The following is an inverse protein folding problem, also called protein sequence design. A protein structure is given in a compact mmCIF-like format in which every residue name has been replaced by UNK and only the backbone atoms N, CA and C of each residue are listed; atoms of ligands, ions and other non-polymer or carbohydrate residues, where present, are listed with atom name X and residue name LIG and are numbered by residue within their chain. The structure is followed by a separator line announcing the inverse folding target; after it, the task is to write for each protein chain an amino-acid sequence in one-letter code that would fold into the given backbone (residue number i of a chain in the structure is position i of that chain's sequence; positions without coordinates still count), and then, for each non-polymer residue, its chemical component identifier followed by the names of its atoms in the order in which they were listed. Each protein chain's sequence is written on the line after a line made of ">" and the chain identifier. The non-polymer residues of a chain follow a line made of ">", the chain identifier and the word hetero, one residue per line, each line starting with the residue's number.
data_IF_409118616179
#
_entry.id   IF_409118616179
#
_cell.length_a   1.000
_cell.length_b   1.000
_cell.length_c   1.000
_cell.angle_alpha   90.00
_cell.angle_beta   90.00
_cell.angle_gamma   90.00
#
_symmetry.space_group_name_H-M   'P 1'
#
loop_
_entity.id
_entity.type
_entity.pdbx_description
1 polymer ?
#
# COMPACT_ATOMS: atom_id res chain seq x y z
N UNK A 1 34.56 -17.84 62.58
CA UNK A 1 34.08 -16.54 62.27
C UNK A 1 32.40 -16.82 61.95
N UNK A 2 31.76 -15.76 61.57
CA UNK A 2 29.71 -16.11 61.54
C UNK A 2 29.84 -15.99 59.93
N UNK A 3 29.40 -17.28 59.38
CA UNK A 3 28.95 -17.46 58.16
C UNK A 3 28.84 -16.60 57.10
N UNK A 4 28.12 -15.56 57.82
CA UNK A 4 27.90 -14.26 57.48
C UNK A 4 28.68 -13.45 57.38
N UNK A 5 30.09 -13.46 57.72
CA UNK A 5 30.88 -12.63 57.31
C UNK A 5 31.43 -13.26 56.73
N UNK A 6 31.96 -14.44 56.57
CA UNK A 6 32.46 -15.13 55.29
C UNK A 6 31.72 -15.09 54.03
N UNK A 7 30.52 -15.24 53.97
CA UNK A 7 29.76 -14.40 52.65
C UNK A 7 30.35 -13.55 52.41
N UNK A 8 29.96 -12.51 53.50
CA UNK A 8 29.46 -10.87 52.81
C UNK A 8 31.62 -10.58 52.35
N UNK A 9 32.54 -11.67 52.75
CA UNK A 9 33.90 -11.50 52.11
C UNK A 9 34.39 -11.75 50.62
N UNK A 10 33.31 -12.86 50.60
CA UNK A 10 34.01 -13.35 48.99
C UNK A 10 32.94 -12.74 48.36
N UNK A 11 31.92 -12.15 48.06
CA UNK A 11 31.24 -11.72 47.21
C UNK A 11 31.73 -10.24 46.75
N UNK A 12 31.84 -10.42 45.21
CA UNK A 12 31.65 -8.95 44.64
C UNK A 12 31.03 -7.75 44.96
N UNK A 13 31.24 -7.02 44.37
CA UNK A 13 30.17 -5.69 44.50
C UNK A 13 29.16 -6.07 43.22
N UNK A 14 29.52 -6.42 42.78
CA UNK A 14 28.15 -7.20 41.36
C UNK A 14 27.25 -8.24 41.86
N UNK A 15 27.64 -9.11 42.54
CA UNK A 15 26.94 -10.31 42.96
C UNK A 15 25.84 -9.28 44.32
N UNK A 16 26.51 -8.53 45.25
CA UNK A 16 25.67 -7.89 46.44
C UNK A 16 24.62 -7.43 45.47
N UNK A 17 25.21 -6.16 44.43
CA UNK A 17 24.17 -5.62 43.88
C UNK A 17 22.97 -6.53 43.54
N UNK A 18 23.01 -7.73 42.55
CA UNK A 18 22.49 -8.78 42.62
C UNK A 18 21.37 -9.79 43.41
N UNK A 19 22.08 -9.72 44.44
CA UNK A 19 21.69 -10.63 46.23
C UNK A 19 20.24 -9.51 46.30
N UNK A 20 20.75 -7.99 46.19
CA UNK A 20 20.14 -7.08 47.23
C UNK A 20 18.97 -7.18 46.25
N UNK A 21 19.31 -6.99 44.56
CA UNK A 21 17.83 -6.75 43.79
C UNK A 21 16.85 -8.19 43.86
N UNK A 22 17.20 -9.40 43.82
CA UNK A 22 17.07 -10.53 43.67
C UNK A 22 15.78 -10.45 44.92
N UNK A 23 16.59 -10.49 46.15
CA UNK A 23 15.48 -10.26 47.13
C UNK A 23 15.14 -9.54 48.02
N UNK A 24 14.83 -8.15 47.23
CA UNK A 24 14.15 -6.72 47.39
C UNK A 24 14.86 -6.62 48.25
N UNK A 25 16.41 -6.19 49.01
CA UNK A 25 16.71 -5.96 49.67
C UNK A 25 16.60 -4.06 49.95
N UNK A 26 16.00 -3.31 51.19
CA UNK A 26 16.06 -1.93 50.70
C UNK A 26 17.12 -1.47 51.24
N UNK A 27 17.50 -0.26 50.49
CA UNK A 27 19.04 -0.20 50.67
C UNK A 27 18.40 2.07 50.75
N UNK A 28 19.07 2.09 52.16
CA UNK A 28 18.47 3.58 52.18
C UNK A 28 19.28 4.46 51.06
N UNK A 29 18.41 4.99 50.48
CA UNK A 29 18.88 6.11 49.56
C UNK A 29 18.91 6.10 48.20
N UNK A 30 18.95 4.99 47.87
CA UNK A 30 19.14 3.96 46.69
C UNK A 30 17.89 3.08 46.53
N UNK A 31 17.03 3.07 45.93
CA UNK A 31 16.10 2.21 45.27
C UNK A 31 16.22 1.65 43.61
N UNK A 32 16.47 2.99 43.03
CA UNK A 32 16.65 2.93 41.84
C UNK A 32 17.61 2.28 40.82
N UNK A 33 18.90 2.67 41.52
CA UNK A 33 20.42 3.13 41.17
C UNK A 33 21.05 2.47 42.59
N UNK A 34 20.89 1.03 42.60
CA UNK A 34 21.82 0.32 43.62
C UNK A 34 23.25 0.39 42.63
N UNK A 35 23.35 0.10 41.54
CA UNK A 35 25.31 0.68 41.17
C UNK A 35 25.91 1.59 41.67
N UNK A 36 24.98 2.57 42.28
CA UNK A 36 26.10 3.79 42.63
C UNK A 36 26.06 3.94 43.83
N UNK A 37 25.33 3.13 44.70
CA UNK A 37 25.46 3.03 46.12
C UNK A 37 26.71 2.79 46.53
N UNK A 38 27.21 3.40 47.70
CA UNK A 38 28.58 3.03 47.86
C UNK A 38 28.63 1.55 48.47
N UNK A 39 29.51 0.90 48.46
CA UNK A 39 30.31 -0.69 49.33
C UNK A 39 29.41 -1.37 50.01
N UNK A 40 29.85 0.00 51.47
CA UNK A 40 29.87 -0.16 52.48
C UNK A 40 28.36 -0.13 53.10
N UNK A 41 27.51 0.51 52.32
CA UNK A 41 26.11 0.61 52.14
C UNK A 41 25.49 -0.62 51.90
N UNK A 42 25.80 -1.13 51.17
CA UNK A 42 25.50 -2.18 50.06
C UNK A 42 25.90 -3.56 51.37
N UNK A 43 26.81 -3.56 51.35
CA UNK A 43 27.55 -4.78 52.84
C UNK A 43 26.71 -4.55 54.02
N UNK A 44 26.19 -3.71 54.73
CA UNK A 44 25.47 -3.06 55.97
C UNK A 44 24.60 -3.45 55.58
N UNK A 45 23.84 -3.35 54.59
CA UNK A 45 22.45 -3.55 54.22
C UNK A 45 22.12 -4.78 53.82
N UNK A 46 23.10 -5.75 53.53
CA UNK A 46 22.92 -7.61 53.28
C UNK A 46 23.23 -8.28 54.68
N UNK A 47 24.16 -7.42 55.72
CA UNK A 47 24.36 -8.09 56.57
C UNK A 47 23.30 -7.70 57.72
N UNK A 48 22.71 -6.72 57.79
CA UNK A 48 21.30 -6.59 58.32
C UNK A 48 20.21 -7.36 58.18
N UNK A 49 20.18 -7.61 57.04
CA UNK A 49 18.97 -8.21 56.16
C UNK A 49 19.68 -9.91 56.93
N UNK A 50 20.63 -10.57 56.42
CA UNK A 50 20.69 -11.84 56.80
C UNK A 50 20.91 -11.78 58.50
N UNK A 51 21.43 -11.20 58.93
CA UNK A 51 21.16 -11.46 60.38
C UNK A 51 19.87 -11.72 61.17
N UNK A 52 18.93 -10.63 60.59
CA UNK A 52 17.53 -11.20 60.71
C UNK A 52 16.82 -12.25 60.47
N UNK A 53 17.51 -12.28 59.56
CA UNK A 53 16.84 -13.51 58.27
C UNK A 53 17.31 -15.10 59.38
N UNK A 54 18.32 -15.03 59.95
CA UNK A 54 18.75 -15.93 60.74
C UNK A 54 17.93 -16.15 62.35
N UNK A 55 17.66 -14.89 62.57
CA UNK A 55 16.60 -14.71 63.74
C UNK A 55 15.27 -15.24 63.47
N UNK A 56 14.91 -15.48 62.08
CA UNK A 56 13.77 -15.62 62.04
C UNK A 56 12.32 -14.34 62.36
N UNK A 57 13.11 -12.85 62.17
CA UNK A 57 12.28 -11.67 62.47
C UNK A 57 11.48 -11.79 61.10
N UNK A 58 10.48 -11.44 61.77
CA UNK A 58 9.31 -10.71 60.25
C UNK A 58 9.37 -8.95 60.17
N UNK A 59 9.81 -8.98 58.78
CA UNK A 59 9.46 -7.50 58.68
C UNK A 59 8.19 -6.58 59.22
N UNK A 60 7.76 -5.17 59.16
CA UNK A 60 7.20 -4.41 59.47
C UNK A 60 5.31 -4.80 58.71
N UNK A 61 5.75 -5.39 57.55
CA UNK A 61 4.37 -5.98 56.52
C UNK A 61 4.65 -7.40 56.98
N UNK A 62 5.08 -8.17 57.48
CA UNK A 62 4.53 -9.53 57.73
C UNK A 62 5.48 -10.31 56.55
N UNK A 63 6.47 -9.80 56.02
CA UNK A 63 7.41 -10.49 54.98
C UNK A 63 8.57 -10.87 56.12
N UNK A 64 9.24 -12.36 55.55
CA UNK A 64 10.49 -12.93 55.55
C UNK A 64 11.36 -12.41 55.69
N UNK A 65 12.85 -12.41 56.42
CA UNK A 65 13.88 -11.42 55.86
C UNK A 65 14.55 -12.85 55.29
N UNK A 66 15.79 -12.62 54.68
CA UNK A 66 16.44 -13.36 53.54
C UNK A 66 17.37 -13.95 54.45
N UNK A 67 17.24 -15.67 54.54
CA UNK A 67 18.13 -16.44 55.45
C UNK A 67 19.54 -16.26 54.84
N UNK A 68 20.78 -16.82 55.01
CA UNK A 68 22.05 -16.95 54.25
C UNK A 68 21.87 -18.35 53.37
N UNK A 69 20.91 -19.44 54.11
CA UNK A 69 21.15 -20.67 52.79
C UNK A 69 20.66 -20.37 51.72
N UNK A 70 19.22 -19.09 51.72
CA UNK A 70 18.41 -18.77 50.42
C UNK A 70 19.72 -17.93 49.15
N UNK A 71 20.65 -17.15 50.15
CA UNK A 71 21.57 -16.46 49.30
C UNK A 71 22.72 -17.83 48.41
N UNK A 72 23.02 -18.66 49.42
CA UNK A 72 24.10 -19.44 49.13
C UNK A 72 23.31 -20.48 48.09
N UNK A 73 22.09 -20.75 47.49
CA UNK A 73 21.21 -21.46 46.36
C UNK A 73 20.76 -20.52 45.43
N UNK A 74 21.04 -19.03 46.07
CA UNK A 74 20.44 -18.32 44.60
C UNK A 74 21.79 -18.11 43.68
N UNK A 75 23.24 -17.90 44.56
CA UNK A 75 24.88 -18.08 44.13
C UNK A 75 24.86 -19.24 43.46
N UNK A 76 24.59 -20.62 43.90
CA UNK A 76 24.62 -21.61 43.66
C UNK A 76 24.05 -22.46 41.82
N UNK A 77 22.80 -21.83 42.32
CA UNK A 77 21.95 -22.06 40.79
C UNK A 77 21.98 -21.34 39.90
N UNK A 78 23.30 -19.83 39.74
CA UNK A 78 23.14 -19.42 38.76
C UNK A 78 24.25 -20.04 37.90
N UNK A 79 25.31 -20.82 38.70
CA UNK A 79 26.29 -21.10 38.50
C UNK A 79 26.40 -22.90 38.01
N UNK A 80 25.57 -23.72 38.62
CA UNK A 80 25.33 -24.90 38.38
C UNK A 80 24.57 -25.63 37.00
N UNK A 81 23.99 -24.55 36.74
CA UNK A 81 23.12 -24.37 35.88
C UNK A 81 22.02 -25.72 35.55
N UNK A 82 21.34 -26.59 36.49
CA UNK A 82 21.06 -27.97 36.60
C UNK A 82 21.52 -29.23 36.66
N UNK A 83 22.48 -28.84 36.79
CA UNK A 83 23.56 -30.45 37.02
C UNK A 83 23.39 -31.04 38.31
N UNK A 84 23.20 -32.40 38.40
CA UNK A 84 22.42 -32.56 39.59
C UNK A 84 23.17 -33.74 40.48
N UNK A 85 24.28 -33.87 39.79
CA UNK A 85 25.40 -34.61 40.23
C UNK A 85 26.61 -33.66 40.27
N UNK A 86 27.22 -33.25 41.40
CA UNK A 86 28.29 -32.30 41.65
C UNK A 86 29.64 -33.47 42.50
N UNK A 87 30.63 -33.43 41.30
CA UNK A 87 32.07 -33.86 41.93
C UNK A 87 32.54 -32.55 42.47
N UNK A 88 33.15 -32.62 43.34
CA UNK A 88 34.19 -31.69 44.21
C UNK A 88 35.54 -31.88 43.11
N UNK A 89 36.12 -32.94 42.25
CA UNK A 89 37.07 -32.33 41.36
C UNK A 89 36.59 -31.65 40.00
N UNK A 90 35.56 -31.70 39.62
CA UNK A 90 34.93 -30.94 38.30
C UNK A 90 35.01 -29.88 38.50
N UNK A 91 34.48 -29.36 39.94
CA UNK A 91 34.42 -27.54 40.31
C UNK A 91 35.40 -27.14 40.64
N UNK A 92 36.84 -27.92 41.23
CA UNK A 92 38.09 -27.80 41.21
C UNK A 92 38.69 -27.17 39.75
N UNK A 93 38.28 -28.03 38.65
CA UNK A 93 38.69 -27.94 37.56
C UNK A 93 38.21 -26.75 36.53
N UNK A 94 36.93 -26.70 36.85
CA UNK A 94 36.08 -25.63 36.11
C UNK A 94 37.04 -23.96 36.68
N UNK A 95 37.05 -23.94 38.19
CA UNK A 95 37.68 -22.82 38.94
C UNK A 95 38.70 -22.48 38.57
N UNK A 96 39.32 -23.63 38.01
CA UNK A 96 41.22 -23.33 37.77
C UNK A 96 41.33 -22.91 36.72
N UNK A 97 40.00 -23.58 35.48
CA UNK A 97 40.26 -22.81 33.91
C UNK A 97 39.58 -21.76 33.89
N UNK A 98 38.44 -21.28 33.94
CA UNK A 98 37.69 -20.32 33.91
C UNK A 98 37.94 -18.81 34.65
N UNK A 99 37.99 -18.48 34.02
CA UNK A 99 38.77 -16.90 34.53
C UNK A 99 37.72 -15.80 35.42
N UNK A 100 36.64 -16.34 35.24
CA UNK A 100 35.51 -15.65 36.21
C UNK A 100 34.80 -16.77 37.47
N UNK A 101 35.63 -17.11 37.96
CA UNK A 101 34.71 -17.66 39.17
C UNK A 101 35.23 -17.28 40.03
N UNK A 102 33.51 -16.57 40.62
CA UNK A 102 33.48 -15.57 42.00
C UNK A 102 33.83 -16.92 43.34
N UNK A 103 34.48 -16.66 44.03
CA UNK A 103 34.81 -16.99 45.44
C UNK A 103 33.71 -17.24 46.53
N UNK A 104 32.38 -16.36 45.74
CA UNK A 104 31.11 -16.72 46.78
C UNK A 104 30.23 -17.42 46.14
N UNK A 105 30.66 -18.00 44.99
CA UNK A 105 30.29 -19.04 44.05
C UNK A 105 31.13 -20.70 44.75
N UNK A 106 31.93 -20.57 44.63
CA UNK A 106 32.38 -22.05 45.71
C UNK A 106 32.40 -22.06 46.52
N UNK A 107 32.61 -20.81 47.51
CA UNK A 107 31.87 -20.95 48.86
C UNK A 107 29.90 -21.71 49.24
N UNK A 108 29.47 -21.13 48.37
CA UNK A 108 28.14 -21.44 48.01
C UNK A 108 27.90 -23.05 47.81
N UNK A 109 28.57 -23.92 46.76
CA UNK A 109 28.50 -24.56 46.34
C UNK A 109 29.21 -25.70 47.54
N UNK A 110 30.53 -25.32 48.19
CA UNK A 110 30.92 -25.89 49.24
C UNK A 110 29.61 -26.21 50.47
N UNK A 111 28.95 -25.27 50.98
CA UNK A 111 28.02 -24.47 51.86
C UNK A 111 26.70 -25.72 51.73
N UNK A 112 26.16 -25.83 50.36
CA UNK A 112 25.28 -26.78 49.77
C UNK A 112 25.63 -28.26 49.79
N UNK A 113 26.65 -28.55 49.00
CA UNK A 113 26.98 -30.34 48.71
C UNK A 113 28.24 -30.45 49.39
N UNK A 114 29.26 -29.63 50.25
CA UNK A 114 30.37 -30.04 50.41
C UNK A 114 30.44 -29.45 52.11
N UNK A 115 29.37 -29.39 52.56
CA UNK A 115 29.24 -29.08 53.95
C UNK A 115 30.51 -29.64 55.30
N UNK A 116 30.07 -30.88 55.04
CA UNK A 116 31.60 -31.19 56.17
C UNK A 116 32.88 -31.11 55.73
N UNK A 117 33.19 -30.91 54.63
CA UNK A 117 34.51 -30.24 53.97
C UNK A 117 34.82 -29.33 54.44
N UNK A 118 34.35 -28.05 54.19
CA UNK A 118 33.76 -26.61 54.23
C UNK A 118 33.82 -26.23 55.74
N UNK A 119 33.57 -27.20 56.74
CA UNK A 119 33.50 -27.12 58.29
C UNK A 119 35.03 -27.83 58.86
N UNK A 120 35.73 -28.86 58.01
CA UNK A 120 36.55 -29.33 58.32
C UNK A 120 37.76 -28.17 57.88
N UNK A 121 37.58 -27.59 56.86
CA UNK A 121 38.57 -26.84 56.35
C UNK A 121 38.45 -25.22 56.43
N UNK A 122 37.50 -24.60 57.13
CA UNK A 122 37.27 -23.12 57.47
C UNK A 122 38.44 -22.75 57.84
N UNK A 123 39.35 -22.88 58.27
CA UNK A 123 40.01 -21.87 58.84
C UNK A 123 41.33 -21.58 57.42
N UNK A 124 41.93 -22.42 56.78
CA UNK A 124 42.20 -22.58 55.73
C UNK A 124 41.73 -21.81 54.24
N UNK A 125 40.15 -21.95 54.49
CA UNK A 125 39.39 -21.44 53.48
C UNK A 125 39.26 -19.52 53.98
N UNK A 126 38.93 -19.31 55.13
CA UNK A 126 39.51 -17.95 55.30
C UNK A 126 40.75 -17.44 55.33
N UNK A 127 41.68 -17.99 55.79
CA UNK A 127 43.49 -17.53 55.13
C UNK A 127 43.68 -17.48 53.69
N UNK A 128 42.90 -17.93 52.58
CA UNK A 128 43.09 -18.10 51.69
C UNK A 128 42.35 -17.13 50.86
N UNK A 129 40.74 -16.32 51.83
CA UNK A 129 40.26 -15.08 51.40
C UNK A 129 40.99 -14.45 51.28
N UNK A 130 41.16 -13.93 52.91
CA UNK A 130 42.13 -12.75 52.94
C UNK A 130 43.19 -12.97 52.55
N UNK A 131 43.78 -13.86 52.19
CA UNK A 131 45.39 -13.41 50.94
C UNK A 131 44.84 -13.23 49.68
N UNK A 132 43.88 -13.02 48.95
CA UNK A 132 43.76 -12.80 48.13
C UNK A 132 43.99 -14.27 47.38
N UNK A 133 44.13 -15.65 47.47
CA UNK A 133 44.93 -16.85 46.78
C UNK A 133 43.18 -17.39 46.25
N UNK A 134 43.51 -18.22 45.44
CA UNK A 134 42.09 -19.54 45.28
C UNK A 134 41.86 -20.18 46.56
N UNK A 135 40.69 -19.94 46.78
CA UNK A 135 39.74 -20.58 47.87
C UNK A 135 40.52 -21.97 48.25
N UNK A 136 40.16 -22.77 47.58
CA UNK A 136 40.51 -24.02 47.82
C UNK A 136 41.65 -24.55 47.88
N UNK A 137 42.92 -23.32 47.87
CA UNK A 137 44.51 -23.76 47.59
C UNK A 137 44.77 -23.90 49.03
N UNK A 138 45.37 -25.74 48.45
CA UNK A 138 46.22 -26.56 49.92
C UNK A 138 45.30 -27.23 50.22
N UNK A 139 43.46 -27.43 50.30
CA UNK A 139 42.67 -27.62 50.43
C UNK A 139 42.39 -29.63 49.27
N UNK A 140 42.51 -28.64 47.86
CA UNK A 140 42.74 -29.75 46.73
C UNK A 140 43.70 -29.59 46.68
N UNK A 141 44.21 -30.67 45.52
CA UNK A 141 45.61 -30.73 44.53
C UNK A 141 45.46 -29.95 43.32
N UNK A 142 46.05 -28.85 43.09
CA UNK A 142 45.88 -28.22 41.88
C UNK A 142 46.39 -28.92 41.13
N UNK A 143 45.71 -29.06 39.39
CA UNK A 143 46.08 -29.89 38.77
C UNK A 143 47.42 -29.54 38.15
N UNK A 144 48.39 -29.76 38.03
CA UNK A 144 49.75 -29.36 36.64
C UNK A 144 48.82 -28.84 35.15
N UNK A 145 49.04 -28.10 34.59
CA UNK A 145 49.06 -27.44 33.20
C UNK A 145 48.96 -28.68 32.47
N UNK A 146 49.97 -29.98 32.58
CA UNK A 146 49.60 -31.11 31.72
C UNK A 146 48.29 -31.69 31.37
N UNK A 147 47.89 -32.55 33.21
CA UNK A 147 47.08 -32.98 33.60
C UNK A 147 45.37 -32.00 33.05
N UNK A 148 45.57 -30.87 33.31
CA UNK A 148 44.63 -29.65 32.70
C UNK A 148 44.48 -29.69 30.65
N UNK A 149 45.14 -29.90 30.31
CA UNK A 149 45.26 -30.26 28.34
C UNK A 149 45.11 -31.73 28.48
N UNK A 150 45.50 -32.70 29.07
CA UNK A 150 45.29 -34.28 29.18
C UNK A 150 44.07 -34.20 29.38
N UNK A 151 43.36 -33.64 30.11
CA UNK A 151 41.83 -33.72 30.31
C UNK A 151 40.95 -32.93 29.52
N UNK A 152 41.30 -31.90 29.52
CA UNK A 152 40.62 -31.22 27.90
C UNK A 152 40.88 -32.13 26.75
N UNK A 153 41.58 -32.76 26.55
CA UNK A 153 41.80 -33.61 25.17
C UNK A 153 40.98 -34.59 25.47
N UNK A 154 41.17 -35.37 26.61
CA UNK A 154 40.01 -36.88 26.99
C UNK A 154 38.44 -36.52 26.62
N UNK A 155 38.16 -35.09 27.24
CA UNK A 155 36.70 -34.77 26.89
C UNK A 155 36.60 -34.08 25.55
N UNK A 156 37.36 -33.56 24.60
CA UNK A 156 37.00 -33.39 23.32
C UNK A 156 36.97 -34.99 22.59
N UNK A 157 38.14 -35.82 22.82
CA UNK A 157 37.91 -36.88 22.26
C UNK A 157 36.60 -37.58 22.57
N UNK A 158 35.81 -37.61 23.69
CA UNK A 158 34.30 -38.35 23.92
C UNK A 158 33.39 -37.44 23.62
N UNK A 159 34.05 -36.69 23.45
CA UNK A 159 32.64 -35.79 22.37
C UNK A 159 32.20 -36.67 21.74
N UNK A 160 30.67 -36.78 21.89
CA UNK A 160 29.30 -37.29 21.03
C UNK A 160 29.09 -36.32 19.27
N UNK A 161 29.33 -34.85 19.58
CA UNK A 161 29.48 -34.19 18.75
C UNK A 161 30.58 -34.30 17.77
N UNK A 162 31.54 -34.67 17.85
CA UNK A 162 32.83 -34.70 17.00
C UNK A 162 32.34 -35.51 16.09
N UNK A 163 31.55 -36.72 16.24
CA UNK A 163 31.28 -37.67 14.68
C UNK A 163 30.45 -37.06 14.08
N UNK A 164 29.28 -36.01 14.06
CA UNK A 164 28.40 -35.42 13.50
C UNK A 164 29.13 -33.99 13.13
N UNK A 165 30.11 -33.22 13.36
CA UNK A 165 30.31 -32.49 12.86
C UNK A 165 31.67 -32.68 11.78
N UNK A 166 32.15 -33.94 12.05
CA UNK A 166 32.92 -34.52 11.12
C UNK A 166 32.23 -35.12 9.99
N UNK A 167 30.89 -35.69 10.06
CA UNK A 167 30.09 -36.19 8.92
C UNK A 167 29.19 -34.90 8.17
N UNK A 168 28.79 -33.69 9.04
CA UNK A 168 28.83 -32.34 8.49
C UNK A 168 29.49 -31.83 7.58
N UNK A 169 31.10 -31.94 8.12
CA UNK A 169 32.09 -31.47 7.05
C UNK A 169 32.45 -32.38 6.07
N UNK A 170 32.07 -33.85 5.94
CA UNK A 170 32.30 -34.45 4.73
C UNK A 170 31.14 -34.67 3.87
N UNK A 171 29.74 -34.14 4.19
CA UNK A 171 28.89 -33.89 3.22
C UNK A 171 29.17 -32.26 2.43
N UNK A 172 30.17 -31.35 2.96
CA UNK A 172 30.38 -30.14 2.53
C UNK A 172 31.76 -30.18 1.90
N UNK A 173 32.41 -31.27 2.04
CA UNK A 173 33.48 -31.84 1.27
C UNK A 173 33.04 -32.15 -0.21
N UNK A 174 32.07 -33.42 0.04
CA UNK A 174 31.35 -34.28 -0.92
C UNK A 174 30.61 -33.16 -2.11
N UNK A 175 30.57 -32.22 -2.09
CA UNK A 175 29.65 -31.47 -2.31
C UNK A 175 30.27 -30.22 -3.21
N UNK A 176 31.41 -29.60 -2.78
CA UNK A 176 33.10 -29.20 -3.09
C UNK A 176 34.03 -29.92 -4.33
N UNK A 177 34.05 -30.98 -4.24
CA UNK A 177 34.91 -32.07 -4.84
C UNK A 177 34.29 -32.86 -5.91
N UNK A 178 32.83 -33.26 -5.58
CA UNK A 178 32.16 -34.27 -5.86
C UNK A 178 32.44 -35.69 -5.53
N UNK A 179 31.08 -36.65 -5.75
CA UNK A 179 31.11 -37.66 -4.93
C UNK A 179 32.22 -38.55 -5.02
N UNK A 180 32.41 -39.35 -6.82
CA UNK A 180 33.97 -39.84 -7.35
C UNK A 180 35.39 -39.59 -6.76
N UNK A 181 35.20 -38.14 -6.58
CA UNK A 181 36.60 -37.78 -6.46
C UNK A 181 36.69 -37.68 -4.93
N UNK A 182 35.79 -37.51 -3.86
CA UNK A 182 35.93 -37.84 -3.05
C UNK A 182 36.31 -39.53 -2.23
N UNK A 183 35.25 -40.41 -2.80
CA UNK A 183 35.86 -41.67 -2.72
C UNK A 183 36.64 -42.34 -3.03
N UNK A 184 37.77 -41.88 -4.31
CA UNK A 184 39.08 -42.43 -4.84
C UNK A 184 39.78 -41.58 -3.29
N UNK A 185 39.89 -40.22 -2.78
CA UNK A 185 40.78 -39.82 -1.85
C UNK A 185 40.39 -40.61 -0.62
N UNK A 186 39.27 -41.03 -0.09
CA UNK A 186 38.84 -41.72 1.22
C UNK A 186 39.17 -43.16 1.01
N UNK A 187 39.45 -44.19 -0.09
CA UNK A 187 40.07 -44.98 -0.42
C UNK A 187 41.48 -45.10 0.24
N UNK A 188 42.09 -44.05 -0.73
CA UNK A 188 43.66 -43.88 -0.32
C UNK A 188 44.37 -43.33 1.02
N UNK A 189 43.31 -42.81 1.62
CA UNK A 189 44.13 -42.15 3.09
C UNK A 189 43.60 -43.43 4.05
N UNK A 190 42.52 -44.22 3.56
CA UNK A 190 42.58 -44.85 4.74
C UNK A 190 43.15 -46.48 4.96
N UNK A 191 43.84 -46.41 3.56
CA UNK A 191 45.47 -47.42 3.51
C UNK A 191 46.34 -47.36 4.83
N UNK A 192 46.41 -46.38 5.67
CA UNK A 192 47.07 -46.16 6.84
C UNK A 192 48.18 -44.67 6.54
N UNK A 193 48.30 -44.40 7.79
CA UNK A 193 49.24 -43.35 8.45
C UNK A 193 50.27 -42.61 7.05
N UNK A 194 51.03 -44.17 6.83
CA UNK A 194 52.12 -43.29 5.86
C UNK A 194 51.31 -42.97 4.36
N UNK A 195 50.13 -43.17 4.12
CA UNK A 195 49.71 -43.02 3.03
C UNK A 195 48.61 -41.62 3.37
N UNK A 196 48.44 -41.55 4.30
CA UNK A 196 47.83 -39.77 4.58
C UNK A 196 48.95 -38.96 4.68
N UNK A 197 50.24 -39.60 5.23
CA UNK A 197 51.13 -38.99 4.98
C UNK A 197 52.15 -38.20 3.32
N UNK A 198 51.92 -39.25 3.01
CA UNK A 198 52.45 -39.28 1.48
C UNK A 198 51.45 -38.53 1.07
N UNK A 199 49.93 -38.38 0.83
CA UNK A 199 48.92 -37.15 0.34
C UNK A 199 48.87 -36.05 0.96
N UNK A 200 49.16 -35.78 2.42
CA UNK A 200 49.63 -34.52 2.45
C UNK A 200 50.81 -33.83 1.51
N UNK A 201 51.75 -34.26 1.36
CA UNK A 201 53.31 -34.11 0.93
C UNK A 201 52.96 -33.74 -0.66
N UNK A 202 51.79 -34.37 -1.24
CA UNK A 202 51.44 -34.45 -2.70
C UNK A 202 50.80 -33.51 -3.25
N UNK A 203 49.45 -33.48 -2.14
CA UNK A 203 48.29 -32.58 -2.20
C UNK A 203 48.96 -30.99 -1.94
N UNK A 204 49.00 -30.14 -3.04
CA UNK A 204 48.77 -28.95 -2.79
C UNK A 204 47.59 -28.25 -3.53
N UNK A 205 46.11 -28.77 -3.34
CA UNK A 205 45.30 -27.82 -4.53
C UNK A 205 43.81 -27.70 -3.22
N UNK A 206 43.88 -28.83 -1.93
CA UNK A 206 42.73 -28.62 -1.61
C UNK A 206 43.38 -28.51 0.08
N UNK A 207 42.51 -28.01 0.88
CA UNK A 207 43.07 -27.96 2.39
C UNK A 207 43.23 -29.29 3.22
N UNK A 208 44.36 -29.69 3.66
CA UNK A 208 44.40 -30.81 4.53
C UNK A 208 43.18 -31.44 5.20
N UNK A 209 42.16 -30.91 5.67
CA UNK A 209 41.02 -31.19 6.11
C UNK A 209 39.97 -32.05 5.24
N UNK A 210 40.30 -31.85 4.02
CA UNK A 210 39.77 -32.83 2.56
C UNK A 210 40.59 -34.57 3.25
N UNK A 211 41.68 -34.67 3.52
CA UNK A 211 42.36 -35.61 3.88
C UNK A 211 41.81 -36.20 5.38
N UNK A 212 41.98 -35.35 6.17
CA UNK A 212 42.07 -35.55 7.86
C UNK A 212 40.10 -35.95 8.07
N UNK A 213 39.41 -35.99 7.03
CA UNK A 213 37.98 -36.14 7.57
C UNK A 213 37.61 -37.62 7.48
N UNK A 214 37.58 -38.13 5.83
CA UNK A 214 37.99 -40.02 5.49
C UNK A 214 38.59 -40.11 6.90
N UNK A 215 39.60 -39.74 6.81
CA UNK A 215 40.78 -40.36 7.46
C UNK A 215 40.25 -41.13 9.23
N UNK A 216 39.96 -39.83 9.65
CA UNK A 216 39.34 -40.09 11.08
C UNK A 216 37.98 -40.26 11.55
N UNK A 217 37.16 -40.15 10.00
CA UNK A 217 35.81 -40.93 9.88
C UNK A 217 36.53 -42.72 10.18
N UNK A 218 37.47 -42.72 9.37
CA UNK A 218 37.43 -44.40 9.22
C UNK A 218 38.30 -44.65 10.60
N UNK A 219 37.34 -45.96 10.75
CA UNK A 219 37.50 -46.45 12.37
C UNK A 219 37.43 -46.07 13.48
N UNK A 220 36.66 -45.00 13.65
CA UNK A 220 36.31 -44.12 14.62
C UNK A 220 37.82 -43.73 14.42
N UNK A 221 38.96 -42.86 13.92
CA UNK A 221 40.31 -42.50 14.35
C UNK A 221 40.20 -41.26 15.09
N UNK A 222 39.37 -40.73 15.20
CA UNK A 222 38.87 -39.31 16.02
C UNK A 222 38.75 -39.65 17.84
N UNK A 223 38.58 -40.82 17.71
CA UNK A 223 38.58 -41.03 19.27
C UNK A 223 40.21 -41.19 19.87
N UNK A 224 41.02 -41.52 18.96
CA UNK A 224 41.98 -42.08 19.54
C UNK A 224 42.62 -41.05 20.06
N UNK A 225 43.86 -41.00 20.76
CA UNK A 225 44.62 -39.80 21.13
C UNK A 225 45.67 -39.41 20.48
N UNK A 226 46.35 -40.23 19.39
CA UNK A 226 47.66 -39.88 18.63
C UNK A 226 46.91 -39.05 17.65
N UNK A 227 45.65 -38.98 17.11
CA UNK A 227 45.28 -38.23 16.16
C UNK A 227 44.68 -37.04 16.49
N UNK A 228 44.47 -36.83 18.25
CA UNK A 228 43.91 -35.46 18.75
C UNK A 228 44.08 -34.13 17.94
N UNK A 229 45.43 -33.92 17.38
CA UNK A 229 45.73 -32.82 17.17
C UNK A 229 44.96 -33.05 15.20
N UNK A 230 45.05 -33.33 14.83
CA UNK A 230 43.79 -33.66 13.32
C UNK A 230 43.24 -33.29 13.81
N UNK A 231 41.97 -33.80 14.70
CA UNK A 231 40.79 -33.62 15.07
C UNK A 231 40.92 -32.17 15.51
N UNK A 232 41.50 -31.79 15.80
CA UNK A 232 41.34 -30.15 16.55
C UNK A 232 41.44 -29.15 14.93
N UNK A 233 42.23 -29.27 14.39
CA UNK A 233 42.29 -29.00 13.54
C UNK A 233 41.59 -29.11 11.78
N UNK A 234 40.96 -30.25 12.05
CA UNK A 234 39.31 -30.56 11.69
C UNK A 234 38.10 -29.62 12.32
N UNK A 235 37.92 -29.44 13.08
CA UNK A 235 37.00 -28.78 13.97
C UNK A 235 36.87 -27.50 13.86
N UNK A 236 38.69 -27.21 13.92
CA UNK A 236 38.53 -25.48 13.59
C UNK A 236 38.27 -24.95 12.00
N UNK A 237 38.61 -25.75 11.21
CA UNK A 237 38.56 -25.69 9.59
C UNK A 237 36.74 -25.58 9.64
N UNK A 238 36.19 -26.38 10.41
CA UNK A 238 34.38 -26.67 10.38
C UNK A 238 33.85 -25.45 11.14
N UNK A 239 34.80 -24.92 12.06
CA UNK A 239 33.87 -23.69 13.10
C UNK A 239 34.45 -22.62 12.23
N UNK A 240 35.17 -22.24 11.26
CA UNK A 240 35.55 -21.23 9.96
C UNK A 240 34.36 -20.97 8.92
N UNK A 241 33.97 -22.74 8.73
CA UNK A 241 33.22 -22.64 7.33
C UNK A 241 31.81 -22.21 7.88
N UNK A 242 31.50 -22.73 8.87
CA UNK A 242 30.01 -22.49 9.52
C UNK A 242 29.99 -21.05 9.76
N UNK A 243 30.74 -20.11 10.31
CA UNK A 243 30.64 -18.85 10.71
C UNK A 243 30.70 -17.95 9.48
N UNK A 244 31.46 -18.43 7.90
CA UNK A 244 31.56 -17.69 6.86
C UNK A 244 30.31 -18.04 6.19
N UNK A 245 29.62 -19.03 6.39
CA UNK A 245 28.68 -19.33 5.97
C UNK A 245 27.04 -18.77 6.52
N UNK A 246 27.14 -18.61 7.96
CA UNK A 246 26.14 -17.58 8.69
C UNK A 246 26.58 -16.36 8.15
N UNK A 247 27.60 -15.55 7.90
CA UNK A 247 27.63 -14.33 7.40
C UNK A 247 27.18 -13.70 5.98
N UNK A 248 27.38 -14.81 5.28
CA UNK A 248 27.25 -14.94 3.47
C UNK A 248 25.64 -14.75 3.51
N UNK A 249 24.97 -16.02 4.48
CA UNK A 249 23.40 -16.08 4.78
C UNK A 249 22.91 -14.55 4.93
N UNK A 250 23.65 -13.99 6.41
CA UNK A 250 22.32 -12.83 6.99
C UNK A 250 23.06 -11.64 5.71
N UNK A 251 24.08 -11.39 4.69
CA UNK A 251 24.01 -10.83 4.15
C UNK A 251 23.13 -10.70 2.94
N UNK A 252 22.83 -11.84 3.01
CA UNK A 252 21.83 -12.22 1.63
C UNK A 252 20.63 -11.80 2.19
N UNK A 253 19.85 -12.28 3.44
CA UNK A 253 18.60 -11.80 4.23
C UNK A 253 19.06 -10.27 4.23
N UNK A 254 19.88 -9.34 4.32
CA UNK A 254 19.91 -8.08 4.60
C UNK A 254 19.31 -7.73 2.84
N UNK A 255 20.02 -8.09 2.15
CA UNK A 255 19.77 -7.93 0.86
C UNK A 255 18.19 -7.65 0.61
N UNK A 256 17.48 -8.96 0.82
CA UNK A 256 16.54 -9.29 0.15
C UNK A 256 15.24 -8.99 1.02
N UNK A 257 16.07 -8.16 2.04
CA UNK A 257 15.08 -7.17 3.14
C UNK A 257 14.73 -6.01 2.23
N UNK A 258 15.82 -5.16 2.14
CA UNK A 258 16.16 -4.00 1.85
C UNK A 258 15.67 -4.30 -0.13
N UNK A 259 15.47 -5.04 -0.36
CA UNK A 259 14.43 -5.59 -2.08
C UNK A 259 13.14 -5.42 -1.36
N UNK A 260 12.82 -6.05 -0.86
CA UNK A 260 11.38 -5.96 -0.06
C UNK A 260 10.76 -4.71 0.27
N UNK A 261 11.50 -4.02 1.30
CA UNK A 261 11.10 -2.71 0.96
C UNK A 261 11.15 -1.61 -0.03
N UNK A 262 11.85 -1.54 -1.04
CA UNK A 262 12.14 -1.30 -2.52
C UNK A 262 10.21 -1.80 -3.08
N UNK A 263 10.37 -3.03 -3.11
CA UNK A 263 9.23 -3.48 -4.15
C UNK A 263 7.97 -2.68 -3.29
N UNK A 264 7.69 -2.69 -1.93
CA UNK A 264 6.58 -2.20 -1.17
C UNK A 264 6.62 -0.68 -1.41
N UNK A 265 7.24 -0.10 -1.55
CA UNK A 265 7.31 1.24 -1.96
C UNK A 265 7.07 1.88 -3.61
N UNK A 266 7.07 0.85 -4.50
CA UNK A 266 7.04 1.00 -5.79
C UNK A 266 5.31 0.21 -5.83
N UNK A 267 4.87 -0.10 -5.20
CA UNK A 267 3.93 -0.41 -4.92
C UNK A 267 2.70 -0.09 -4.29
N UNK A 268 3.07 0.81 -3.46
CA UNK A 268 2.83 2.23 -2.47
C UNK A 268 2.42 3.31 -3.99
N UNK A 269 3.31 3.33 -4.94
CA UNK A 269 3.23 4.85 -5.86
C UNK A 269 2.28 4.22 -6.97
N UNK A 270 1.92 2.80 -7.26
CA UNK A 270 1.32 2.25 -8.04
C UNK A 270 0.03 2.28 -7.80
N UNK A 271 -0.17 2.04 -6.29
CA UNK A 271 -1.73 1.88 -5.51
C UNK A 271 -2.32 3.21 -6.06
N UNK A 272 -1.39 4.23 -5.48
CA UNK A 272 -1.32 5.84 -5.42
C UNK A 272 -1.78 6.23 -6.64
N UNK A 273 -1.10 5.90 -7.89
CA UNK A 273 -1.41 5.89 -9.33
C UNK A 273 -2.84 5.74 -9.75
N UNK A 274 -3.49 4.14 -9.74
CA UNK A 274 -4.53 3.59 -9.73
C UNK A 274 -5.71 3.83 -8.78
N UNK A 275 -5.66 4.62 -7.87
CA UNK A 275 -6.48 5.08 -7.30
C UNK A 275 -6.69 6.44 -8.02
N UNK A 276 -5.93 7.65 -8.19
CA UNK A 276 -5.66 8.48 -9.32
C UNK A 276 -6.79 8.39 -10.24
N UNK A 277 -6.41 7.27 -10.88
CA UNK A 277 -6.60 7.00 -12.35
C UNK A 277 -8.51 6.89 -12.31
N UNK A 278 -8.78 6.04 -11.09
CA UNK A 278 -10.25 5.32 -10.87
C UNK A 278 -10.99 6.76 -10.59
N UNK A 279 -10.43 7.74 -9.77
CA UNK A 279 -10.90 8.85 -9.58
C UNK A 279 -11.14 9.56 -10.84
N UNK A 280 -10.23 10.18 -11.66
CA UNK A 280 -10.28 10.68 -13.02
C UNK A 280 -11.46 10.21 -14.46
N UNK A 281 -11.33 8.42 -14.21
CA UNK A 281 -12.22 7.84 -14.98
C UNK A 281 -13.86 8.26 -14.44
N UNK A 282 -14.15 7.86 -13.55
CA UNK A 282 -15.10 8.33 -12.83
C UNK A 282 -15.90 10.02 -13.18
N UNK A 283 -14.81 10.76 -12.66
CA UNK A 283 -15.39 11.89 -13.53
C UNK A 283 -15.65 11.56 -15.06
N UNK A 284 -14.44 11.39 -15.68
CA UNK A 284 -14.68 11.44 -17.11
C UNK A 284 -16.42 10.33 -17.58
N UNK A 285 -16.75 9.45 -16.72
CA UNK A 285 -17.81 8.99 -16.97
C UNK A 285 -18.86 9.77 -16.98
N UNK A 286 -18.57 10.80 -15.80
CA UNK A 286 -19.70 11.94 -15.12
C UNK A 286 -20.26 12.62 -16.84
N UNK A 287 -19.22 13.45 -16.99
CA UNK A 287 -18.82 14.27 -17.68
C UNK A 287 -19.55 13.72 -19.78
N UNK A 288 -19.21 12.46 -19.42
CA UNK A 288 -19.78 11.31 -20.74
C UNK A 288 -21.16 11.41 -21.25
N UNK A 289 -21.70 11.23 -19.97
CA UNK A 289 -22.98 10.81 -19.13
C UNK A 289 -24.01 12.37 -19.47
N UNK A 290 -23.66 13.26 -18.97
CA UNK A 290 -24.10 14.83 -19.09
C UNK A 290 -24.12 15.47 -20.51
N UNK A 291 -22.89 15.33 -21.25
CA UNK A 291 -23.33 15.44 -22.74
C UNK A 291 -23.40 15.02 -23.29
N UNK A 292 -23.59 13.34 -23.19
CA UNK A 292 -24.88 12.37 -23.85
C UNK A 292 -26.33 13.00 -23.62
N UNK A 293 -26.45 13.02 -22.87
CA UNK A 293 -27.69 13.57 -22.04
C UNK A 293 -28.31 15.24 -22.99
N UNK A 294 -27.26 16.26 -22.74
CA UNK A 294 -27.51 17.07 -23.83
C UNK A 294 -27.60 17.08 -25.31
N UNK A 295 -26.63 15.91 -25.90
CA UNK A 295 -26.83 15.49 -27.18
C UNK A 295 -28.33 15.00 -27.53
N UNK A 296 -28.76 14.56 -26.62
CA UNK A 296 -30.31 13.94 -26.80
C UNK A 296 -31.52 14.67 -26.77
N UNK A 297 -30.80 15.63 -25.80
CA UNK A 297 -31.71 17.13 -25.81
C UNK A 297 -32.14 17.61 -27.26
N UNK A 298 -30.64 18.21 -27.69
CA UNK A 298 -30.41 19.15 -28.66
C UNK A 298 -30.82 18.24 -29.91
N UNK A 299 -30.78 16.88 -30.09
CA UNK A 299 -31.35 16.12 -31.15
C UNK A 299 -33.17 15.98 -31.28
N UNK A 300 -33.84 15.93 -30.51
CA UNK A 300 -35.13 16.28 -30.05
C UNK A 300 -35.86 17.72 -30.46
N UNK A 301 -34.76 18.72 -29.79
CA UNK A 301 -35.13 20.17 -30.25
C UNK A 301 -35.33 20.20 -31.59
N UNK A 302 -34.09 19.58 -32.38
CA UNK A 302 -33.52 20.00 -34.19
C UNK A 302 -35.17 19.10 -34.67
N UNK A 303 -35.45 17.73 -34.03
CA UNK A 303 -36.40 17.20 -34.68
C UNK A 303 -38.01 17.87 -34.55
N UNK A 304 -37.88 18.48 -33.29
CA UNK A 304 -39.30 19.21 -33.57
C UNK A 304 -38.78 20.26 -33.96
N UNK A 305 -38.00 21.49 -34.31
CA UNK A 305 -38.17 22.14 -35.13
C UNK A 305 -38.20 21.97 -36.51
N UNK A 306 -37.51 20.63 -37.17
CA UNK A 306 -37.88 20.39 -38.34
C UNK A 306 -39.26 19.78 -39.02
N UNK A 307 -39.89 19.58 -37.72
CA UNK A 307 -41.46 19.29 -37.95
C UNK A 307 -42.29 20.12 -38.31
N UNK A 308 -41.99 21.21 -37.34
CA UNK A 308 -42.73 22.59 -37.15
C UNK A 308 -42.41 23.26 -38.68
N UNK A 309 -40.98 23.21 -39.32
CA UNK A 309 -41.12 23.57 -40.53
C UNK A 309 -41.75 23.06 -41.82
N UNK A 310 -41.68 21.98 -41.54
CA UNK A 310 -42.55 21.07 -42.46
C UNK A 310 -43.83 21.28 -42.80
N UNK A 311 -44.34 21.75 -41.41
CA UNK A 311 -46.09 21.93 -41.72
C UNK A 311 -46.38 23.79 -42.15
N UNK A 312 -45.15 24.14 -41.48
CA UNK A 312 -45.21 25.68 -42.22
C UNK A 312 -44.88 25.83 -43.61
N UNK A 313 -44.54 24.60 -44.01
CA UNK A 313 -44.05 25.17 -45.25
C UNK A 313 -45.02 24.37 -46.30
N UNK A 314 -45.69 23.40 -45.85
CA UNK A 314 -47.16 22.67 -46.54
C UNK A 314 -48.15 23.35 -46.26
N UNK A 315 -48.36 24.64 -45.15
CA UNK A 315 -49.15 25.66 -45.32
C UNK A 315 -48.97 26.69 -46.23
N UNK A 316 -47.87 27.06 -46.32
CA UNK A 316 -47.58 28.21 -47.59
C UNK A 316 -47.94 27.49 -48.91
N UNK A 317 -47.66 25.93 -49.22
CA UNK A 317 -48.09 25.53 -50.30
C UNK A 317 -49.14 25.67 -50.76
N UNK A 318 -50.33 25.48 -49.86
CA UNK A 318 -51.64 25.30 -49.94
C UNK A 318 -52.21 26.83 -50.02
N UNK A 319 -51.78 27.70 -49.07
CA UNK A 319 -52.05 29.44 -49.40
C UNK A 319 -51.64 29.50 -50.72
N UNK A 320 -50.26 29.14 -51.18
CA UNK A 320 -49.94 30.00 -52.75
C UNK A 320 -50.61 28.79 -53.73
N UNK A 321 -51.33 27.90 -53.27
CA UNK A 321 -52.38 27.27 -54.34
C UNK A 321 -53.89 28.11 -54.80
N UNK A 322 -54.14 28.56 -53.63
CA UNK A 322 -55.45 29.35 -53.28
C UNK A 322 -55.23 30.61 -53.99
N UNK A 323 -54.34 30.93 -53.44
CA UNK A 323 -53.33 32.57 -54.16
C UNK A 323 -53.64 32.27 -56.02
N UNK A 324 -52.91 31.28 -56.17
CA UNK A 324 -53.00 30.96 -57.39
C UNK A 324 -54.57 30.86 -58.79
N UNK A 325 -55.28 30.35 -57.52
CA UNK A 325 -56.46 30.18 -58.28
C UNK A 325 -57.11 31.51 -58.33
N UNK A 326 -57.04 32.03 -57.04
CA UNK A 326 -57.75 33.09 -56.95
C UNK A 326 -57.17 34.20 -58.38
N UNK A 327 -56.00 34.82 -59.00
CA UNK A 327 -55.63 35.02 -59.81
C UNK A 327 -56.24 35.05 -60.80
N UNK A 328 -56.06 33.05 -61.17
CA UNK A 328 -56.52 32.70 -62.41
C UNK A 328 -58.15 33.33 -62.66
N UNK A 329 -59.02 33.26 -61.63
CA UNK A 329 -60.43 33.78 -61.81
C UNK A 329 -60.58 35.02 -62.41
N UNK A 330 -59.68 36.25 -61.20
CA UNK A 330 -59.85 37.29 -61.46
C UNK A 330 -59.10 37.69 -63.16
N UNK A 331 -58.58 36.59 -63.58
CA UNK A 331 -57.86 37.13 -64.90
C UNK A 331 -58.70 36.12 -66.42
N UNK A 332 -59.66 35.55 -65.86
CA UNK A 332 -60.89 35.06 -66.96
C UNK A 332 -61.57 35.78 -66.49
N UNK A 333 -62.17 36.25 -65.85
CA UNK A 333 -63.53 37.79 -65.69
C UNK A 333 -62.92 38.91 -66.20
N UNK A 334 -61.36 39.29 -66.75
CA UNK A 334 -60.98 40.67 -66.54
C UNK A 334 -61.13 41.20 -65.82
N UNK A 335 -60.53 41.22 -64.57
CA UNK A 335 -61.49 41.90 -63.51
C UNK A 335 -60.49 43.34 -63.79
N UNK A 336 -60.85 44.34 -63.59
CA UNK A 336 -60.05 45.94 -62.94
C UNK A 336 -60.54 46.07 -61.53
N UNK A 337 -60.17 46.44 -60.72
CA UNK A 337 -60.50 47.24 -59.67
C UNK A 337 -60.03 48.53 -59.66
N UNK A 338 -60.41 49.45 -59.38
CA UNK A 338 -60.65 51.01 -59.72
C UNK A 338 -60.15 51.22 -58.11
N UNK A 339 -59.55 51.99 -57.27
CA UNK A 339 -59.30 52.29 -55.99
C UNK A 339 -57.82 53.38 -55.75
N UNK A 340 -58.18 54.04 -55.02
CA UNK A 340 -56.84 54.92 -54.19
C UNK A 340 -56.55 54.20 -53.49
N UNK A 341 -57.27 53.51 -52.38
CA UNK A 341 -56.57 52.66 -51.60
C UNK A 341 -55.28 51.65 -51.61
N UNK A 342 -54.16 52.12 -50.99
CA UNK A 342 -52.95 51.49 -50.91
C UNK A 342 -52.75 49.99 -50.90
N UNK A 343 -53.61 49.49 -50.11
CA UNK A 343 -53.59 47.82 -49.60
C UNK A 343 -54.04 46.90 -51.35
N UNK A 344 -54.68 47.71 -52.16
CA UNK A 344 -54.92 47.03 -52.96
C UNK A 344 -53.50 47.18 -53.83
N UNK A 345 -53.35 47.90 -54.20
CA UNK A 345 -52.07 48.22 -54.92
C UNK A 345 -50.67 47.61 -54.67
N UNK A 346 -50.58 47.15 -53.22
CA UNK A 346 -49.21 46.65 -52.88
C UNK A 346 -50.03 45.12 -52.69
N UNK A 347 -50.92 44.81 -53.08
CA UNK A 347 -51.41 43.35 -52.79
C UNK A 347 -50.70 42.54 -53.67
N UNK A 348 -50.42 41.67 -53.85
CA UNK A 348 -49.84 40.87 -54.84
C UNK A 348 -50.79 39.47 -55.63
N UNK A 349 -52.18 39.38 -54.97
CA UNK A 349 -53.33 39.30 -55.17
C UNK A 349 -54.12 39.95 -56.47
N UNK A 350 -53.92 41.20 -56.71
CA UNK A 350 -54.41 42.45 -57.40
C UNK A 350 -53.59 42.83 -58.16
N UNK A 351 -52.21 42.31 -58.60
CA UNK A 351 -51.08 43.01 -59.17
C UNK A 351 -51.34 42.96 -60.89
N UNK A 352 -51.39 43.78 -61.26
CA UNK A 352 -51.56 44.45 -62.68
C UNK A 352 -53.47 44.74 -62.65
N UNK A 353 -54.30 44.34 -61.75
CA UNK A 353 -55.74 44.69 -62.08
C UNK A 353 -56.18 45.99 -61.22
N UNK A 354 -55.43 46.58 -60.60
CA UNK A 354 -55.47 48.02 -59.81
C UNK A 354 -55.50 49.32 -60.59
N UNK A 355 -56.05 50.08 -60.60
CA UNK A 355 -56.03 51.14 -61.17
C UNK A 355 -56.70 52.40 -60.40
N UNK A 356 -55.76 53.34 -60.63
CA UNK A 356 -56.41 54.48 -59.43
C UNK A 356 -56.95 55.24 -60.34
N UNK A 357 -58.31 56.04 -59.23
CA UNK A 357 -59.63 57.04 -60.26
C UNK A 357 -59.15 57.98 -60.85
N UNK A 358 -57.60 58.86 -61.30
CA UNK A 358 -57.34 59.72 -61.63
C UNK A 358 -56.99 58.75 -63.29
N UNK A 359 -56.04 57.60 -63.24
CA UNK A 359 -56.11 56.92 -64.68
C UNK A 359 -57.58 56.42 -65.25
N UNK A 360 -58.29 55.87 -64.38
CA UNK A 360 -59.57 55.19 -64.80
C UNK A 360 -60.30 56.52 -65.33
N UNK A 361 -60.30 58.01 -64.84
CA UNK A 361 -60.77 59.12 -65.43
C UNK A 361 -59.76 59.54 -66.78
N UNK A 362 -59.14 59.40 -66.90
CA UNK A 362 -58.22 59.76 -68.13
C UNK A 362 -59.00 58.54 -68.88
N UNK A 363 -58.72 57.60 -68.97
CA UNK A 363 -58.95 56.32 -69.91
C UNK A 363 -60.66 56.61 -70.39
N UNK A 364 -61.32 57.16 -69.50
CA UNK A 364 -62.86 57.17 -70.03
C UNK A 364 -62.89 58.29 -70.46
N UNK A 365 -62.39 59.45 -70.55
CA UNK A 365 -62.04 60.87 -71.54
C UNK A 365 -61.38 60.59 -72.78
N UNK A 366 -60.35 59.97 -73.11
CA UNK A 366 -59.60 59.00 -73.87
C UNK A 366 -60.83 58.53 -75.06
N UNK A 367 -61.59 58.67 -74.54
CA UNK A 367 -62.76 57.83 -75.94
C UNK A 367 -62.09 56.14 -76.41
N UNK A 368 -61.44 56.28 -75.79
CA UNK A 368 -60.64 54.58 -76.28
C UNK A 368 -61.70 53.61 -75.67
N UNK A 369 -63.13 53.26 -76.10
CA UNK A 369 -64.26 52.00 -75.83
C UNK A 369 -63.23 50.79 -75.29
N UNK A 370 -61.99 50.54 -75.95
CA UNK A 370 -61.23 48.98 -76.12
C UNK A 370 -60.36 49.05 -74.70
N UNK A 371 -59.97 50.12 -73.91
CA UNK A 371 -59.53 49.40 -72.32
C UNK A 371 -60.77 48.98 -71.60
N UNK A 372 -62.01 49.22 -71.85
CA UNK A 372 -63.14 49.00 -70.70
C UNK A 372 -63.90 47.47 -71.32
N UNK A 373 -63.33 47.23 -72.58
CA UNK A 373 -64.16 46.16 -73.27
C UNK A 373 -64.14 44.73 -72.81
N UNK A 374 -65.09 43.70 -72.62
CA UNK A 374 -64.79 42.97 -72.22
C UNK A 374 -64.33 42.43 -70.55
N UNK A 375 -64.13 43.81 -70.32
CA UNK A 375 -63.85 44.09 -68.30
C UNK A 375 -64.88 44.18 -67.65
N UNK A 376 -64.58 43.26 -66.24
CA UNK A 376 -66.01 43.67 -65.31
C UNK A 376 -65.22 44.74 -64.29
N UNK A 377 -65.81 46.11 -63.98
CA UNK A 377 -64.87 46.65 -63.16
C UNK A 377 -65.54 46.87 -61.77
N UNK A 378 -64.80 46.69 -60.64
CA UNK A 378 -64.75 46.69 -59.25
C UNK A 378 -64.48 48.33 -59.18
N UNK A 379 -65.15 49.31 -58.18
CA UNK A 379 -65.01 50.49 -58.09
C UNK A 379 -65.11 50.71 -56.34
N UNK A 380 -64.20 50.89 -55.48
CA UNK A 380 -64.23 50.89 -54.52
C UNK A 380 -64.74 53.08 -53.87
N UNK A 381 -66.02 52.74 -53.27
CA UNK A 381 -66.98 53.90 -53.38
C UNK A 381 -65.60 55.12 -52.51
N UNK A 382 -65.70 54.48 -51.83
CA UNK A 382 -64.90 55.78 -50.29
C UNK A 382 -63.90 56.07 -51.44
N UNK A 383 -63.31 55.58 -52.29
CA UNK A 383 -62.10 56.30 -53.41
C UNK A 383 -62.58 57.75 -54.33
N UNK A 384 -63.85 58.05 -54.12
CA UNK A 384 -64.54 58.87 -54.50
C UNK A 384 -64.66 59.79 -53.71
N UNK A 385 -64.20 61.27 -53.57
CA UNK A 385 -64.15 62.53 -52.63
C UNK A 385 -65.90 63.25 -52.64
N UNK A 386 -66.37 63.42 -53.68
CA UNK A 386 -67.93 63.31 -54.35
C UNK A 386 -69.07 62.36 -54.86
N UNK A 387 -70.22 62.33 -54.23
CA UNK A 387 -70.82 61.43 -55.02
C UNK A 387 -71.54 61.94 -56.23
N UNK A 388 -71.47 63.47 -56.67
CA UNK A 388 -71.49 64.01 -58.39
C UNK A 388 -70.46 63.09 -59.00
N UNK A 389 -69.26 63.31 -58.37
CA UNK A 389 -68.24 62.01 -59.40
C UNK A 389 -68.59 60.50 -59.77
N UNK A 390 -68.70 59.90 -59.06
CA UNK A 390 -69.39 58.67 -58.53
C UNK A 390 -70.55 58.78 -59.67
N UNK A 391 -71.46 59.33 -59.36
CA UNK A 391 -72.61 59.25 -60.32
C UNK A 391 -72.31 59.16 -61.95
N UNK A 392 -71.46 60.21 -61.99
CA UNK A 392 -70.82 60.52 -63.70
C UNK A 392 -70.25 59.12 -63.89
N UNK A 393 -69.29 58.48 -63.35
CA UNK A 393 -68.75 57.64 -63.78
C UNK A 393 -69.12 56.36 -63.89
N UNK A 394 -70.59 56.01 -63.08
CA UNK A 394 -71.52 54.69 -62.49
C UNK A 394 -72.70 55.26 -63.80
N UNK A 395 -72.66 56.47 -64.10
CA UNK A 395 -73.88 56.59 -65.54
C UNK A 395 -73.37 56.14 -66.48
N UNK A 396 -71.95 56.79 -66.96
CA UNK A 396 -70.93 55.80 -67.80
C UNK A 396 -71.14 54.45 -68.17
N UNK A 397 -70.40 53.89 -66.76
CA UNK A 397 -70.86 52.62 -67.49
C UNK A 397 -71.89 52.09 -67.81
N UNK A 398 -72.77 52.36 -67.24
CA UNK A 398 -74.73 51.93 -66.89
C UNK A 398 -74.55 52.29 -68.98
N UNK A 399 -74.62 53.23 -69.30
CA UNK A 399 -74.84 54.02 -70.48
C UNK A 399 -73.97 53.26 -71.62
N UNK A 400 -73.33 52.75 -71.23
CA UNK A 400 -72.04 51.78 -72.14
C UNK A 400 -72.00 50.45 -71.80
N UNK A 401 -72.92 50.05 -71.24
CA UNK A 401 -73.26 48.46 -70.59
C UNK A 401 -72.05 47.50 -70.05
N UNK A 402 -71.07 48.65 -69.47
CA UNK A 402 -69.98 47.75 -69.15
C UNK A 402 -70.28 47.04 -67.42
N UNK A 403 -69.77 45.89 -67.54
CA UNK A 403 -69.95 45.40 -66.07
C UNK A 403 -69.34 46.32 -65.27
N UNK A 404 -69.93 46.47 -64.07
CA UNK A 404 -69.52 47.10 -62.83
C UNK A 404 -69.96 47.07 -61.16
N UNK A 405 -69.33 46.69 -60.10
CA UNK A 405 -70.07 46.60 -58.68
C UNK A 405 -69.24 47.62 -58.31
N UNK A 406 -70.14 48.17 -57.49
CA UNK A 406 -69.75 49.16 -56.13
C UNK A 406 -69.41 48.14 -55.07
N UNK A 407 -68.00 48.52 -54.70
CA UNK A 407 -67.38 47.78 -53.64
C UNK A 407 -67.81 48.99 -52.67
N UNK A 408 -68.64 48.30 -51.41
CA UNK A 408 -68.65 49.41 -50.23
C UNK A 408 -68.12 48.68 -49.22
N UNK A 409 -67.54 49.59 -47.97
CA UNK A 409 -66.98 49.06 -46.60
C UNK A 409 -65.71 50.10 -46.63
N UNK A 410 -64.82 49.56 -45.52
CA UNK A 410 -63.85 50.85 -45.21
C UNK A 410 -62.54 49.71 -45.03
N UNK A 411 -62.44 48.24 -44.98
CA UNK A 411 -61.48 47.16 -45.02
C UNK A 411 -61.67 46.47 -45.69
N UNK A 412 -59.81 45.99 -46.32
CA UNK A 412 -60.11 45.10 -47.60
C UNK A 412 -60.23 43.75 -47.66
N UNK A 413 -60.74 43.20 -46.26
CA UNK A 413 -61.74 41.67 -46.16
C UNK A 413 -62.60 42.33 -46.28
N UNK A 414 -63.49 43.21 -46.27
CA UNK A 414 -65.04 43.58 -46.52
C UNK A 414 -64.99 43.44 -48.00
N UNK A 415 -63.68 44.13 -48.48
CA UNK A 415 -63.96 44.32 -49.96
C UNK A 415 -63.81 42.79 -51.04
N UNK A 416 -62.69 42.09 -50.27
CA UNK A 416 -62.64 40.72 -51.12
C UNK A 416 -63.66 39.84 -50.91
N UNK A 417 -64.39 39.92 -49.64
CA UNK A 417 -65.68 39.15 -49.46
C UNK A 417 -66.63 39.45 -50.86
N UNK A 418 -66.51 40.88 -50.97
CA UNK A 418 -67.75 41.22 -51.92
C UNK A 418 -67.13 40.73 -53.40
N UNK A 419 -65.80 40.62 -53.44
CA UNK A 419 -65.25 40.33 -55.15
C UNK A 419 -65.60 38.62 -54.91
N UNK A 420 -65.56 38.37 -53.90
CA UNK A 420 -65.17 36.15 -54.22
C UNK A 420 -66.69 36.18 -54.21
N UNK A 421 -67.67 36.67 -53.76
CA UNK A 421 -69.04 36.61 -53.58
C UNK A 421 -70.02 36.95 -55.00
N UNK A 422 -68.79 37.72 -55.57
CA UNK A 422 -69.31 38.06 -57.01
C UNK A 422 -69.26 37.26 -58.06
N UNK A 423 -67.86 36.91 -57.72
CA UNK A 423 -67.46 35.24 -58.75
C UNK A 423 -67.47 34.36 -58.33
N UNK A 424 -68.11 34.13 -57.38
CA UNK A 424 -69.02 33.02 -57.32
C UNK A 424 -70.39 32.97 -57.63
N UNK A 425 -71.03 34.00 -57.11
CA UNK A 425 -72.56 34.48 -58.03
C UNK A 425 -72.34 33.85 -59.31
N UNK A 426 -71.62 34.87 -59.94
CA UNK A 426 -71.29 34.60 -61.56
C UNK A 426 -71.41 33.25 -62.11
N UNK A 427 -69.84 32.79 -61.77
CA UNK A 427 -69.73 31.06 -62.00
C UNK A 427 -70.88 30.82 -62.11
N UNK A 428 -72.13 30.43 -60.74
CA UNK A 428 -73.00 29.52 -60.64
C UNK A 428 -74.09 29.83 -61.64
N UNK A 429 -74.20 31.67 -62.49
CA UNK A 429 -74.98 31.46 -63.39
C UNK A 429 -74.27 31.55 -64.94
N UNK A 430 -73.00 31.28 -64.66
CA UNK A 430 -72.30 30.62 -66.04
C UNK A 430 -72.18 29.35 -66.15
N UNK A 431 -72.63 28.72 -65.46
CA UNK A 431 -72.29 26.85 -65.54
C UNK A 431 -74.07 26.80 -65.76
#
# INVERSE_FOLDING_TARGET
>A
MNDILLLLRTLTRGEIIAIIQQFGIPVTGFTARLDRAPIKLLISSLKSELENGLLKRKRKRGKKFTEPQEVYEYLAYRYLQNDNEIVLEEIVEKVQVEEYYSRAAVLAILYLHFKELLEEKRSKIEDNIEQDEFILKGIVEELSLEEKMGRYQDKLLESERNEQDLKALELMIIEELGEEEYLEIKEKVNQGDETLYRMLRETRNFGDYVLFVPFLLENRRYTQKDYASLLVAVLLEYSKRTQSSKERNQKALEYADRELERLKMVLKEKNDKHSKLLQENDKLQTEYNELHHELQTYKRECENHQSFVEQATQQIVEINMLTNYIKQVLEKEQIIIVTNEIYFHNNLLFENRVIDLDTFNSEIKSKISRFLEGKVIFITRVSYQSTEKWIKHSSYLKAKGIPYCELSGYEIEEYLEQIFEFLYTRERYTL
#
